data_IF_164800099576
#
_entry.id   IF_164800099576
#
_cell.length_a   1.000
_cell.length_b   1.000
_cell.length_c   1.000
_cell.angle_alpha   90.00
_cell.angle_beta   90.00
_cell.angle_gamma   90.00
#
_symmetry.space_group_name_H-M   'P 1'
#
loop_
_entity.id
_entity.type
_entity.pdbx_description
1 polymer ?
#
# COMPACT_ATOMS: atom_id res chain seq x y z
N UNK A 1 -19.35 5.47 45.26
CA UNK A 1 -18.83 4.48 44.97
C UNK A 1 -18.75 3.32 44.87
N UNK A 2 -18.95 2.59 43.22
CA UNK A 2 -19.10 1.71 42.87
C UNK A 2 -18.26 0.79 42.25
N UNK A 3 -17.81 -0.13 42.48
CA UNK A 3 -16.45 -1.00 41.98
C UNK A 3 -16.99 -1.97 40.79
N UNK A 4 -16.13 -1.16 39.95
CA UNK A 4 -16.38 -2.31 38.50
C UNK A 4 -15.39 -3.11 38.70
N UNK A 5 -15.91 -4.48 38.53
CA UNK A 5 -15.43 -5.95 38.70
C UNK A 5 -14.97 -6.27 36.76
N UNK A 6 -14.00 -6.53 37.13
CA UNK A 6 -13.20 -7.12 36.04
C UNK A 6 -13.00 -8.30 35.69
N UNK A 7 -14.05 -8.85 34.50
CA UNK A 7 -13.93 -10.52 34.67
C UNK A 7 -12.72 -10.77 32.99
N UNK A 8 -11.82 -11.49 33.91
CA UNK A 8 -10.79 -11.94 32.90
C UNK A 8 -11.39 -13.03 32.11
N UNK A 9 -11.12 -12.24 30.68
CA UNK A 9 -11.15 -13.04 29.74
C UNK A 9 -9.84 -13.71 29.20
N UNK A 10 -10.17 -15.43 28.93
CA UNK A 10 -9.07 -16.10 28.71
C UNK A 10 -9.01 -16.45 27.22
N UNK A 11 -7.86 -15.91 26.64
CA UNK A 11 -7.66 -16.35 25.51
C UNK A 11 -6.91 -17.11 25.38
N UNK A 12 -7.67 -18.82 24.54
CA UNK A 12 -6.90 -19.67 24.20
C UNK A 12 -6.14 -19.49 23.14
N UNK A 13 -5.14 -19.48 23.32
CA UNK A 13 -4.23 -19.36 22.27
C UNK A 13 -4.30 -21.22 21.36
N UNK A 14 -4.73 -21.18 20.74
CA UNK A 14 -4.31 -21.96 19.72
C UNK A 14 -3.18 -22.34 18.56
N UNK A 15 -2.35 -22.68 19.02
CA UNK A 15 -1.09 -22.53 18.50
C UNK A 15 -0.79 -22.94 17.01
N UNK A 16 -0.76 -22.35 16.54
CA UNK A 16 -0.47 -22.49 14.71
C UNK A 16 1.09 -23.04 14.32
N UNK A 17 1.20 -24.31 14.47
CA UNK A 17 2.09 -25.01 13.90
C UNK A 17 3.28 -24.27 13.27
N UNK A 18 4.42 -23.80 13.17
CA UNK A 18 4.83 -23.03 11.99
C UNK A 18 6.49 -24.38 11.32
N UNK A 19 5.60 -24.42 10.40
CA UNK A 19 6.73 -25.01 9.54
C UNK A 19 7.90 -24.48 9.02
N UNK A 20 8.99 -24.57 10.01
CA UNK A 20 10.52 -24.00 9.41
C UNK A 20 10.94 -25.18 8.13
N UNK A 21 11.32 -24.52 7.01
CA UNK A 21 11.44 -25.61 5.94
C UNK A 21 13.17 -25.30 5.88
N UNK A 22 13.77 -25.60 6.75
CA UNK A 22 15.05 -26.14 6.71
C UNK A 22 15.54 -27.36 5.79
N UNK A 23 16.31 -26.97 4.64
CA UNK A 23 17.12 -28.11 3.77
C UNK A 23 18.01 -28.40 4.72
N UNK A 24 17.71 -30.15 5.25
CA UNK A 24 18.86 -31.12 5.25
C UNK A 24 19.12 -31.21 6.63
N UNK A 25 18.60 -32.58 7.13
CA UNK A 25 19.46 -33.28 8.56
C UNK A 25 18.97 -32.69 9.74
N UNK A 26 18.39 -33.98 9.85
CA UNK A 26 17.96 -34.40 11.95
C UNK A 26 17.01 -33.10 12.85
N UNK A 27 15.66 -33.76 12.61
CA UNK A 27 15.33 -32.96 13.77
C UNK A 27 15.55 -33.11 15.29
N UNK A 28 15.82 -32.35 16.08
CA UNK A 28 15.93 -31.82 17.44
C UNK A 28 15.26 -31.22 18.41
N UNK A 29 14.14 -31.34 18.81
CA UNK A 29 13.04 -30.58 19.54
C UNK A 29 13.84 -30.01 20.56
N UNK A 30 12.79 -28.48 20.51
CA UNK A 30 13.84 -27.46 21.49
C UNK A 30 12.36 -27.65 22.86
N UNK A 31 13.41 -27.83 24.10
CA UNK A 31 12.88 -27.56 25.14
C UNK A 31 12.91 -26.34 25.77
N UNK A 32 12.00 -25.58 26.19
CA UNK A 32 11.88 -24.73 26.79
C UNK A 32 13.19 -24.56 28.03
N UNK A 33 13.75 -23.07 28.28
CA UNK A 33 14.42 -23.24 29.38
C UNK A 33 14.92 -21.61 29.93
N UNK A 34 14.47 -21.46 30.94
CA UNK A 34 14.49 -20.40 31.23
C UNK A 34 15.90 -19.40 31.26
N UNK A 35 15.42 -17.48 31.50
CA UNK A 35 16.09 -17.03 32.32
C UNK A 35 17.49 -16.92 32.61
N UNK A 36 18.39 -15.97 31.82
CA UNK A 36 19.60 -15.69 32.60
C UNK A 36 20.07 -14.40 32.04
N UNK A 37 19.71 -12.96 32.76
CA UNK A 37 20.62 -11.83 31.87
C UNK A 37 21.96 -11.40 32.73
N UNK A 38 23.49 -11.57 32.32
CA UNK A 38 23.84 -9.98 32.95
C UNK A 38 24.62 -9.66 31.25
N UNK A 39 25.00 -8.40 31.47
CA UNK A 39 25.29 -7.27 32.51
C UNK A 39 26.65 -6.43 31.58
N UNK A 40 26.34 -5.09 31.87
CA UNK A 40 26.80 -4.61 31.07
C UNK A 40 28.92 -4.23 31.24
N UNK A 41 28.62 -3.92 29.44
CA UNK A 41 30.24 -3.90 29.40
C UNK A 41 30.88 -2.64 28.56
N UNK A 42 31.26 -1.39 29.23
CA UNK A 42 31.53 -0.19 28.41
C UNK A 42 33.38 -0.64 28.02
N UNK A 43 33.59 0.49 26.80
CA UNK A 43 34.70 0.82 26.52
C UNK A 43 34.93 -0.14 25.41
N UNK A 44 35.45 0.78 24.58
CA UNK A 44 36.59 2.09 24.17
C UNK A 44 36.51 2.30 22.92
N UNK A 45 36.80 3.45 21.97
CA UNK A 45 37.24 4.57 20.96
C UNK A 45 38.68 3.43 19.87
N UNK A 46 38.32 3.87 18.88
CA UNK A 46 39.28 3.52 17.80
C UNK A 46 39.03 3.97 16.33
N UNK A 47 39.28 5.12 16.36
CA UNK A 47 39.15 6.45 15.04
C UNK A 47 39.85 5.69 13.77
N UNK A 48 39.29 6.07 12.52
CA UNK A 48 40.32 6.29 11.59
C UNK A 48 39.45 7.01 10.50
N UNK A 49 40.23 8.73 10.30
CA UNK A 49 39.45 9.33 8.96
C UNK A 49 39.60 9.01 7.94
N UNK A 50 39.22 8.76 6.75
CA UNK A 50 39.04 8.28 5.91
C UNK A 50 38.53 9.19 4.56
N UNK A 51 39.41 10.42 4.47
CA UNK A 51 39.10 11.72 3.43
C UNK A 51 39.11 11.16 1.90
N UNK A 52 38.69 10.90 1.32
CA UNK A 52 38.30 11.23 -0.16
C UNK A 52 37.35 11.90 -0.82
N UNK A 53 38.55 12.72 -0.92
CA UNK A 53 37.67 14.02 -2.21
C UNK A 53 38.21 13.77 -4.07
N UNK A 54 37.02 13.26 -4.80
CA UNK A 54 36.78 14.03 -6.16
C UNK A 54 35.79 13.46 -6.55
N UNK A 55 35.49 14.09 -7.92
CA UNK A 55 35.74 15.52 -8.31
C UNK A 55 34.63 15.60 -8.74
N UNK A 56 34.71 17.05 -9.20
CA UNK A 56 33.14 17.95 -9.72
C UNK A 56 32.88 17.65 -11.00
N UNK A 57 32.49 17.47 -11.75
CA UNK A 57 31.80 17.05 -13.13
C UNK A 57 30.57 17.95 -13.28
N UNK A 58 31.15 19.15 -13.35
CA UNK A 58 29.82 20.22 -13.82
C UNK A 58 29.29 19.93 -15.19
N UNK A 59 27.93 19.90 -15.47
CA UNK A 59 28.07 20.38 -17.01
C UNK A 59 26.83 21.36 -16.88
N UNK A 60 27.13 22.35 -17.34
CA UNK A 60 25.96 23.47 -17.26
C UNK A 60 25.93 23.64 -19.37
N UNK A 61 24.45 23.01 -19.07
CA UNK A 61 23.66 23.02 -20.23
C UNK A 61 22.30 24.11 -20.16
N UNK A 62 22.42 25.12 -20.71
CA UNK A 62 21.86 26.06 -21.23
C UNK A 62 20.45 25.79 -20.86
N UNK A 63 19.35 26.62 -20.45
CA UNK A 63 17.90 26.64 -21.09
C UNK A 63 17.51 27.23 -22.60
N UNK A 64 16.79 26.08 -23.06
CA UNK A 64 15.83 27.33 -23.74
C UNK A 64 14.53 26.18 -23.99
N UNK A 65 13.97 26.91 -23.79
CA UNK A 65 11.97 27.18 -23.81
C UNK A 65 11.79 26.11 -25.34
N UNK A 66 10.90 24.98 -25.15
CA UNK A 66 10.43 24.44 -26.27
C UNK A 66 9.10 23.60 -25.57
N UNK A 67 8.46 23.82 -25.92
CA UNK A 67 7.08 23.66 -25.28
C UNK A 67 6.83 22.87 -26.71
N UNK A 68 7.11 21.19 -26.98
CA UNK A 68 6.43 20.23 -27.65
C UNK A 68 6.91 19.24 -27.71
N UNK A 69 6.10 18.04 -27.29
CA UNK A 69 5.92 16.67 -27.82
C UNK A 69 6.06 16.13 -26.33
N UNK A 70 5.21 15.72 -25.37
CA UNK A 70 5.30 14.81 -24.23
C UNK A 70 4.27 13.73 -25.03
N UNK A 71 4.78 12.80 -25.76
CA UNK A 71 4.04 11.95 -25.89
C UNK A 71 3.13 10.63 -24.99
N UNK A 72 2.19 10.24 -25.54
CA UNK A 72 1.33 9.56 -25.56
C UNK A 72 1.53 8.64 -24.57
N UNK A 73 1.43 9.08 -23.04
CA UNK A 73 1.50 8.15 -21.86
C UNK A 73 0.55 7.44 -21.16
N UNK A 74 -0.23 7.57 -21.52
CA UNK A 74 -1.81 7.47 -20.68
C UNK A 74 -2.82 6.68 -21.48
N UNK A 75 -2.28 5.48 -22.21
CA UNK A 75 -3.57 5.07 -22.62
C UNK A 75 -4.52 4.55 -21.99
N UNK A 76 -4.55 4.73 -20.81
CA UNK A 76 -5.83 3.91 -19.26
C UNK A 76 -5.83 5.39 -18.66
N UNK A 77 -7.49 5.74 -18.68
CA UNK A 77 -7.77 7.52 -18.17
C UNK A 77 -7.36 7.03 -16.60
N UNK A 78 -7.47 5.77 -16.04
CA UNK A 78 -6.98 5.61 -14.59
C UNK A 78 -5.83 5.11 -14.08
N UNK A 79 -4.79 5.73 -13.78
CA UNK A 79 -3.05 5.69 -13.62
C UNK A 79 -2.78 4.57 -12.85
N UNK A 80 -3.76 4.79 -11.63
CA UNK A 80 -3.29 4.03 -10.36
C UNK A 80 -4.63 3.82 -9.91
N UNK A 81 -4.79 2.76 -8.70
CA UNK A 81 -6.04 2.24 -8.22
C UNK A 81 -7.14 1.63 -8.64
N UNK A 82 -8.50 1.87 -8.52
CA UNK A 82 -8.81 2.26 -7.29
C UNK A 82 -8.45 1.60 -5.94
N UNK A 83 -8.37 2.23 -4.74
CA UNK A 83 -8.68 1.89 -3.74
C UNK A 83 -9.45 2.49 -2.53
N UNK A 84 -9.79 1.96 -1.72
CA UNK A 84 -10.67 2.08 -0.37
C UNK A 84 -9.95 2.92 1.08
N UNK A 85 -10.22 3.81 1.37
CA UNK A 85 -9.64 4.09 2.88
C UNK A 85 -10.06 4.54 3.98
N UNK A 86 -9.94 5.43 5.07
CA UNK A 86 -10.39 5.87 5.93
C UNK A 86 -11.98 5.76 6.83
N UNK A 87 -12.04 4.15 6.27
CA UNK A 87 -13.68 3.94 6.55
C UNK A 87 -14.04 3.90 8.22
N UNK A 88 -15.68 4.37 8.16
CA UNK A 88 -16.31 4.48 9.51
C UNK A 88 -17.13 3.68 9.72
N UNK A 89 -18.27 3.61 10.49
CA UNK A 89 -19.63 2.87 10.68
C UNK A 89 -20.21 3.25 9.45
N UNK A 90 -20.17 4.50 8.99
CA UNK A 90 -21.48 5.68 7.78
C UNK A 90 -20.63 6.28 6.81
N UNK A 91 -19.35 6.06 7.02
CA UNK A 91 -18.11 6.47 5.31
C UNK A 91 -17.10 6.21 5.25
N UNK A 92 -16.91 6.05 3.91
CA UNK A 92 -15.84 5.65 3.42
C UNK A 92 -15.01 7.21 2.46
N UNK A 93 -13.86 6.91 2.23
CA UNK A 93 -13.09 7.23 0.85
C UNK A 93 -12.22 6.39 0.04
N UNK A 94 -12.65 6.52 -0.86
CA UNK A 94 -12.19 5.68 -2.45
C UNK A 94 -11.26 7.02 -3.31
N UNK A 95 -9.93 6.25 -3.37
CA UNK A 95 -9.41 7.44 -4.29
C UNK A 95 -9.14 6.26 -5.66
N UNK A 96 -8.45 7.25 -6.61
CA UNK A 96 -7.58 6.98 -7.75
C UNK A 96 -6.66 8.06 -8.45
N UNK A 97 -5.70 7.63 -9.12
CA UNK A 97 -5.17 8.42 -10.01
C UNK A 97 -5.58 8.39 -11.23
N UNK A 98 -5.44 9.74 -11.91
CA UNK A 98 -5.73 9.92 -13.11
C UNK A 98 -4.43 10.52 -13.93
N UNK A 99 -4.28 10.50 -15.21
CA UNK A 99 -3.03 11.08 -16.00
C UNK A 99 -4.39 12.04 -16.79
N UNK A 100 -5.44 12.12 -16.82
CA UNK A 100 -6.12 13.16 -18.00
C UNK A 100 -6.90 13.93 -17.07
N UNK A 101 -7.22 15.31 -16.79
CA UNK A 101 -8.01 16.16 -16.28
C UNK A 101 -9.43 16.24 -16.49
N UNK A 102 -9.67 15.48 -17.89
CA UNK A 102 -10.92 14.99 -18.41
C UNK A 102 -11.42 13.86 -18.11
N UNK A 103 -10.76 12.56 -17.01
CA UNK A 103 -11.36 11.44 -16.55
C UNK A 103 -12.39 11.76 -15.89
N UNK A 104 -13.55 10.91 -15.62
CA UNK A 104 -14.97 11.33 -15.02
C UNK A 104 -14.68 11.27 -13.43
N UNK A 105 -14.91 12.00 -12.71
CA UNK A 105 -14.94 12.03 -11.24
C UNK A 105 -16.07 11.27 -10.86
N UNK A 106 -17.00 10.65 -11.40
CA UNK A 106 -17.96 9.99 -10.85
C UNK A 106 -17.60 8.36 -10.39
N UNK A 107 -17.88 7.73 -8.97
CA UNK A 107 -17.54 6.90 -8.56
C UNK A 107 -19.04 5.95 -8.47
N UNK A 108 -19.70 4.69 -9.26
CA UNK A 108 -20.90 4.08 -8.51
C UNK A 108 -20.52 3.75 -7.13
N UNK A 109 -21.64 3.34 -6.71
CA UNK A 109 -21.50 2.54 -5.33
C UNK A 109 -22.43 1.53 -4.76
N UNK A 110 -22.69 0.26 -4.84
CA UNK A 110 -23.45 -0.58 -4.85
C UNK A 110 -23.38 -1.52 -3.26
N UNK A 111 -24.38 -1.63 -2.70
CA UNK A 111 -24.28 -2.52 -1.53
C UNK A 111 -25.14 -3.87 -1.52
N UNK A 112 -24.08 -4.84 -1.19
CA UNK A 112 -23.66 -5.92 -1.32
C UNK A 112 -25.03 -7.29 -1.08
N UNK A 113 -25.81 -6.40 0.35
CA UNK A 113 -26.96 -6.58 0.58
C UNK A 113 -28.34 -6.33 -0.20
N UNK A 114 -28.06 -5.88 -1.23
CA UNK A 114 -29.13 -5.49 -2.04
C UNK A 114 -29.15 -3.83 -1.89
N UNK A 115 -30.32 -3.17 -2.52
CA UNK A 115 -30.09 -1.44 -2.71
C UNK A 115 -30.07 -0.90 -3.91
N UNK A 116 -30.29 0.39 -3.70
CA UNK A 116 -30.06 1.27 -5.20
C UNK A 116 -28.53 1.38 -5.13
N UNK A 117 -27.99 1.78 -6.04
CA UNK A 117 -26.82 2.11 -6.40
C UNK A 117 -26.93 3.74 -6.08
N UNK A 118 -26.01 4.11 -5.36
CA UNK A 118 -25.79 5.36 -5.63
C UNK A 118 -24.53 6.14 -6.03
N UNK A 119 -24.30 7.28 -6.66
CA UNK A 119 -23.71 7.82 -6.94
C UNK A 119 -22.71 9.02 -6.03
N UNK A 120 -21.54 9.05 -6.48
CA UNK A 120 -20.49 9.61 -5.73
C UNK A 120 -20.01 10.68 -6.74
N UNK A 121 -19.18 11.84 -6.30
CA UNK A 121 -18.34 12.93 -6.93
C UNK A 121 -17.12 12.80 -6.34
N UNK A 122 -15.48 12.49 -7.32
CA UNK A 122 -14.44 13.04 -6.67
C UNK A 122 -14.48 14.68 -6.26
N UNK A 123 -13.60 14.68 -5.16
CA UNK A 123 -12.93 15.84 -5.67
C UNK A 123 -11.36 15.44 -6.38
N UNK A 124 -11.10 16.56 -7.15
CA UNK A 124 -9.63 16.79 -8.19
C UNK A 124 -8.97 17.26 -7.79
N UNK A 125 -7.69 17.01 -7.21
CA UNK A 125 -6.40 18.10 -7.33
C UNK A 125 -5.34 17.07 -7.78
N UNK A 126 -5.07 18.30 -8.96
CA UNK A 126 -3.26 17.85 -10.06
C UNK A 126 -2.31 17.94 -8.97
N UNK A 127 -1.03 17.13 -9.12
CA UNK A 127 0.02 17.04 -8.62
C UNK A 127 1.10 16.61 -9.96
N UNK A 128 2.23 17.06 -9.48
CA UNK A 128 3.28 17.01 -10.69
C UNK A 128 4.24 16.24 -10.08
N UNK A 129 4.52 14.87 -11.15
CA UNK A 129 5.68 14.11 -10.93
C UNK A 129 6.96 14.98 -11.69
N UNK A 130 7.95 15.19 -11.20
CA UNK A 130 8.54 15.56 -11.53
C UNK A 130 10.27 14.79 -12.26
N UNK A 131 10.39 13.68 -11.68
CA UNK A 131 11.12 12.77 -12.01
C UNK A 131 10.73 11.56 -12.70
N UNK A 132 11.60 11.06 -13.92
CA UNK A 132 11.32 9.71 -14.28
C UNK A 132 11.86 8.91 -13.19
N UNK A 133 10.83 7.78 -12.87
CA UNK A 133 11.43 6.06 -12.31
C UNK A 133 11.34 5.24 -13.01
N UNK A 134 12.44 4.58 -13.14
CA UNK A 134 12.32 3.39 -13.93
C UNK A 134 13.45 1.64 -13.64
N UNK A 135 12.67 0.99 -13.55
CA UNK A 135 13.19 0.12 -13.24
C UNK A 135 13.97 -0.74 -13.56
N UNK A 136 15.29 -1.16 -13.01
CA UNK A 136 16.58 -1.79 -13.36
C UNK A 136 16.35 -2.90 -14.36
N UNK A 137 15.34 -3.81 -14.24
CA UNK A 137 14.50 -4.55 -14.97
C UNK A 137 14.32 -4.61 -16.16
N UNK A 138 14.57 -4.41 -17.34
CA UNK A 138 14.53 -3.80 -18.29
C UNK A 138 13.14 -5.03 -18.97
N UNK A 139 11.90 -3.53 -19.73
CA UNK A 139 11.14 -4.36 -20.65
C UNK A 139 9.82 -4.25 -20.06
N UNK A 140 9.80 -4.87 -19.07
CA UNK A 140 8.70 -5.68 -18.12
C UNK A 140 7.79 -4.42 -16.95
N UNK A 141 8.23 -3.46 -16.07
CA UNK A 141 7.99 -2.77 -15.59
C UNK A 141 7.65 -1.33 -15.79
N UNK A 142 6.15 -0.67 -16.13
CA UNK A 142 6.33 0.61 -16.42
C UNK A 142 6.97 1.86 -15.46
N UNK A 143 7.35 2.30 -16.10
CA UNK A 143 8.09 3.60 -15.19
C UNK A 143 7.10 4.48 -14.79
N UNK A 144 7.15 5.20 -13.12
CA UNK A 144 6.40 6.24 -13.22
C UNK A 144 7.47 7.52 -14.19
N UNK A 145 6.30 7.99 -15.21
CA UNK A 145 6.62 9.12 -16.25
C UNK A 145 6.64 10.57 -15.56
N UNK A 146 7.41 11.35 -15.66
CA UNK A 146 7.19 13.18 -15.39
C UNK A 146 5.96 13.59 -16.11
N UNK A 147 5.39 14.38 -15.57
CA UNK A 147 3.90 14.91 -15.85
C UNK A 147 3.33 15.48 -14.59
N UNK A 148 2.21 16.14 -15.17
CA UNK A 148 0.61 16.29 -14.36
C UNK A 148 -0.01 15.02 -14.13
N UNK A 149 -0.59 14.64 -13.25
CA UNK A 149 -1.70 13.26 -12.86
C UNK A 149 -2.59 14.28 -12.12
N UNK A 150 -3.96 13.39 -11.66
CA UNK A 150 -4.59 14.59 -11.16
C UNK A 150 -5.38 13.51 -10.10
N UNK A 151 -5.24 13.49 -8.50
CA UNK A 151 -5.69 12.76 -7.78
C UNK A 151 -7.09 13.09 -6.89
N UNK A 152 -7.75 11.23 -7.46
CA UNK A 152 -9.33 12.21 -6.81
C UNK A 152 -9.63 11.00 -5.83
N UNK A 153 -10.33 11.92 -5.01
CA UNK A 153 -10.71 11.63 -3.75
C UNK A 153 -12.95 11.50 -3.40
N UNK A 154 -13.17 10.29 -3.66
CA UNK A 154 -14.72 10.62 -3.41
C UNK A 154 -15.20 10.30 -1.94
N UNK A 155 -15.92 10.87 -1.42
CA UNK A 155 -15.91 11.25 0.14
C UNK A 155 -17.12 10.42 0.02
N UNK A 156 -17.51 9.17 0.56
CA UNK A 156 -18.87 8.46 0.82
C UNK A 156 -19.39 8.51 2.05
N UNK A 157 -20.62 9.12 2.29
CA UNK A 157 -21.28 9.65 3.68
C UNK A 157 -22.34 8.76 3.53
N UNK A 158 -23.15 8.85 4.67
CA UNK A 158 -24.33 8.52 5.08
C UNK A 158 -24.67 7.26 5.04
N UNK A 159 -23.45 5.94 4.84
CA UNK A 159 -23.45 4.92 4.38
C UNK A 159 -23.96 3.71 5.44
N UNK A 160 -24.88 2.85 5.38
CA UNK A 160 -25.31 2.05 6.01
C UNK A 160 -24.69 0.68 6.70
N UNK A 161 -24.72 0.25 7.71
CA UNK A 161 -23.50 -0.83 7.89
C UNK A 161 -23.76 -1.78 7.10
N UNK A 162 -22.46 -2.51 6.46
CA UNK A 162 -22.78 -3.63 5.50
C UNK A 162 -21.06 -3.39 4.41
N UNK A 163 -21.34 -3.83 3.66
CA UNK A 163 -20.09 -4.07 2.45
C UNK A 163 -20.94 -3.23 1.22
N UNK A 164 -20.23 -2.79 0.49
CA UNK A 164 -19.98 -2.11 -0.65
C UNK A 164 -19.24 -2.45 -1.83
N UNK A 165 -19.81 -3.05 -3.30
CA UNK A 165 -18.97 -2.66 -4.10
C UNK A 165 -18.80 -1.47 -5.06
N UNK A 166 -17.73 -1.11 -5.74
CA UNK A 166 -17.89 -0.10 -6.22
C UNK A 166 -16.90 -0.16 -7.88
N UNK A 167 -17.30 0.98 -8.61
CA UNK A 167 -16.45 1.11 -10.05
C UNK A 167 -16.22 2.05 -10.39
N UNK A 168 -15.57 2.72 -10.50
CA UNK A 168 -15.14 4.13 -11.54
C UNK A 168 -16.06 4.05 -13.15
N UNK A 169 -16.42 5.42 -13.28
CA UNK A 169 -16.94 5.41 -14.55
C UNK A 169 -15.96 5.96 -15.37
N UNK A 170 -14.38 6.43 -15.12
CA UNK A 170 -13.43 6.87 -15.97
C UNK A 170 -13.11 5.26 -16.70
N UNK A 171 -13.09 4.24 -15.56
CA UNK A 171 -13.11 3.23 -16.46
C UNK A 171 -14.01 1.84 -15.60
N UNK A 172 -14.77 1.17 -16.53
CA UNK A 172 -15.62 -0.02 -15.93
C UNK A 172 -15.10 -1.21 -15.08
N UNK A 173 -14.07 -1.29 -15.95
CA UNK A 173 -12.70 -2.53 -15.00
C UNK A 173 -12.47 -2.21 -14.26
N UNK A 174 -12.09 -1.22 -13.82
CA UNK A 174 -11.68 -0.32 -12.63
C UNK A 174 -12.93 -0.94 -11.29
N UNK A 175 -12.86 -1.77 -10.79
CA UNK A 175 -13.53 -1.82 -9.41
C UNK A 175 -12.93 -2.21 -7.99
N UNK A 176 -13.74 -1.88 -7.09
CA UNK A 176 -13.39 -2.84 -5.54
C UNK A 176 -14.50 -2.70 -4.37
N UNK A 177 -14.03 -2.68 -3.55
CA UNK A 177 -14.76 -3.24 -2.33
C UNK A 177 -14.33 -2.78 -1.39
N UNK A 178 -15.52 -2.15 -0.17
CA UNK A 178 -15.12 -2.14 1.73
C UNK A 178 -16.32 -2.46 1.72
N UNK A 179 -16.10 -2.75 3.30
CA UNK A 179 -17.21 -2.67 4.32
C UNK A 179 -17.01 -1.41 4.78
N UNK A 180 -18.28 -0.74 5.87
CA UNK A 180 -18.03 0.01 6.66
C UNK A 180 -17.98 -0.46 8.39
N UNK A 181 -17.48 -0.10 8.92
CA UNK A 181 -16.43 -0.89 10.71
C UNK A 181 -17.95 -1.18 10.96
N UNK A 182 -17.64 -2.49 11.54
CA UNK A 182 -18.40 -3.88 11.96
C UNK A 182 -19.10 -3.06 13.30
N UNK A 183 -20.42 -3.39 13.86
CA UNK A 183 -20.88 -2.69 15.57
C UNK A 183 -19.71 -3.54 16.26
N UNK A 184 -19.78 -2.54 17.62
CA UNK A 184 -18.60 -2.64 18.90
C UNK A 184 -19.49 -4.27 19.29
N UNK A 185 -18.34 -5.44 19.17
CA UNK A 185 -18.35 -6.57 19.70
C UNK A 185 -18.75 -7.32 19.00
N UNK A 186 -18.70 -7.25 17.56
CA UNK A 186 -19.10 -8.06 16.07
C UNK A 186 -17.47 -8.42 15.82
N UNK A 187 -17.55 -9.56 14.72
CA UNK A 187 -16.24 -10.24 14.53
C UNK A 187 -15.83 -9.35 13.27
N UNK A 188 -14.74 -9.50 12.99
CA UNK A 188 -14.07 -8.91 11.95
C UNK A 188 -12.89 -9.67 11.63
N UNK A 189 -12.93 -9.81 10.21
CA UNK A 189 -11.13 -10.27 9.40
C UNK A 189 -10.76 -9.28 9.02
N UNK A 190 -9.05 -9.24 9.08
CA UNK A 190 -8.61 -8.37 8.69
C UNK A 190 -7.18 -9.17 8.01
N UNK A 191 -6.56 -8.49 6.81
CA UNK A 191 -5.34 -8.92 6.21
C UNK A 191 -4.19 -7.79 6.96
N UNK A 192 -2.95 -8.36 7.45
CA UNK A 192 -2.19 -7.60 8.11
C UNK A 192 -0.87 -8.09 7.12
N UNK A 193 -0.08 -7.58 6.47
CA UNK A 193 1.08 -7.85 5.49
C UNK A 193 1.80 -6.40 5.84
N UNK A 194 3.53 -6.39 5.52
CA UNK A 194 4.03 -5.34 5.24
C UNK A 194 5.62 -5.99 4.01
N UNK A 195 6.75 -5.34 4.05
CA UNK A 195 7.71 -5.30 3.37
C UNK A 195 6.90 -6.00 1.71
N UNK A 196 6.27 -5.38 0.59
CA UNK A 196 5.55 -5.50 -0.08
C UNK A 196 6.54 -4.97 -1.61
N UNK A 197 7.32 -6.15 -1.83
CA UNK A 197 7.98 -5.56 -3.29
C UNK A 197 7.65 -6.74 -4.26
N UNK A 198 6.62 -6.75 -4.83
CA UNK A 198 6.60 -7.37 -5.79
C UNK A 198 7.51 -7.45 -6.98
N UNK A 199 8.66 -6.37 -7.32
CA UNK A 199 9.36 -6.40 -8.16
C UNK A 199 10.50 -7.37 -7.86
N UNK A 200 10.80 -8.33 -6.63
CA UNK A 200 11.48 -9.22 -6.35
C UNK A 200 11.63 -10.55 -6.71
N UNK A 201 10.27 -10.79 -6.72
CA UNK A 201 9.81 -12.20 -6.55
C UNK A 201 8.21 -12.05 -7.00
N UNK A 202 7.88 -13.24 -7.29
CA UNK A 202 6.22 -13.26 -7.35
C UNK A 202 5.72 -13.85 -6.01
N UNK A 203 6.61 -14.14 -5.35
CA UNK A 203 5.64 -14.07 -4.03
C UNK A 203 4.38 -13.86 -3.63
N UNK A 204 4.74 -12.45 -3.79
CA UNK A 204 3.63 -11.40 -3.21
C UNK A 204 2.82 -11.46 -3.96
N UNK A 205 2.66 -11.66 -5.23
CA UNK A 205 1.36 -12.06 -5.87
C UNK A 205 0.71 -13.45 -5.15
N UNK A 206 1.32 -14.40 -5.29
CA UNK A 206 0.78 -15.30 -5.04
C UNK A 206 0.54 -15.91 -3.86
N UNK A 207 1.03 -14.99 -2.47
CA UNK A 207 0.89 -14.76 -1.23
C UNK A 207 -1.07 -13.99 -1.44
N UNK A 208 -0.72 -12.70 -1.89
CA UNK A 208 -2.56 -12.45 -2.13
C UNK A 208 -3.34 -12.65 -3.09
N UNK A 209 -3.19 -13.77 -3.82
CA UNK A 209 -4.31 -14.44 -4.51
C UNK A 209 -5.08 -15.51 -3.25
N UNK A 210 -3.55 -16.28 -2.78
CA UNK A 210 -4.18 -17.46 -1.63
C UNK A 210 -4.86 -16.56 -0.27
N UNK A 211 -4.57 -15.30 -0.12
CA UNK A 211 -5.23 -14.68 0.85
C UNK A 211 -6.68 -14.13 0.56
N UNK A 212 -6.84 -13.43 -0.22
CA UNK A 212 -7.75 -12.83 -1.00
C UNK A 212 -8.98 -13.86 -1.18
N UNK A 213 -8.61 -15.22 -1.51
CA UNK A 213 -10.00 -16.19 -0.98
C UNK A 213 -10.42 -16.75 0.36
N UNK A 214 -9.84 -15.93 1.26
CA UNK A 214 -10.03 -15.86 2.78
C UNK A 214 -11.14 -14.62 3.09
N UNK A 215 -11.34 -13.28 2.41
CA UNK A 215 -11.91 -12.70 2.52
C UNK A 215 -12.17 -11.92 3.58
N UNK A 216 -11.46 -10.60 3.44
CA UNK A 216 -10.85 -9.80 4.18
C UNK A 216 -11.89 -8.44 4.30
N UNK A 217 -12.18 -7.65 5.54
CA UNK A 217 -12.77 -6.71 5.69
C UNK A 217 -12.47 -5.03 4.93
N UNK A 218 -10.80 -5.44 5.63
CA UNK A 218 -9.80 -4.63 5.50
C UNK A 218 -8.42 -5.25 5.56
N UNK A 219 -7.21 -4.13 5.38
CA UNK A 219 -5.95 -4.81 5.00
C UNK A 219 -5.21 -3.30 6.30
N UNK A 220 -4.36 -4.10 6.79
CA UNK A 220 -3.34 -2.76 7.55
C UNK A 220 -2.42 -3.26 7.04
N UNK A 221 -1.26 -2.60 6.55
CA UNK A 221 0.29 -2.56 5.68
C UNK A 221 1.34 -1.83 6.54
N UNK A 222 1.76 -2.42 7.28
CA UNK A 222 2.68 -1.98 8.08
C UNK A 222 4.19 -1.12 7.89
N UNK A 223 3.76 -0.48 6.62
CA UNK A 223 4.92 0.14 5.69
C UNK A 223 5.85 -1.20 5.02
N UNK A 224 7.07 -0.33 4.02
CA UNK A 224 7.51 -0.88 2.91
C UNK A 224 6.71 -1.02 2.04
N UNK A 225 5.67 -0.69 1.49
CA UNK A 225 5.31 -0.34 0.35
C UNK A 225 5.89 -0.19 -0.95
N UNK A 226 6.69 0.36 -0.95
CA UNK A 226 7.58 0.43 -2.13
C UNK A 226 8.93 0.77 -2.05
N UNK A 227 10.00 0.06 -2.27
CA UNK A 227 11.54 0.06 -2.54
C UNK A 227 11.96 0.79 -3.68
N UNK A 228 12.10 2.02 -3.63
CA UNK A 228 12.93 2.69 -4.73
C UNK A 228 14.38 2.45 -4.78
N UNK A 229 15.02 2.85 -4.12
CA UNK A 229 16.54 2.61 -3.76
C UNK A 229 16.84 1.05 -4.86
N UNK A 230 15.82 0.49 -4.49
CA UNK A 230 16.35 -1.01 -4.78
C UNK A 230 16.45 -1.11 -6.59
N UNK A 231 15.63 -0.13 -7.23
CA UNK A 231 15.04 0.16 -8.32
C UNK A 231 14.81 -1.01 -8.96
N UNK A 232 13.58 -1.97 -8.29
CA UNK A 232 13.55 -2.94 -9.05
C UNK A 232 11.45 -2.85 -9.50
N UNK A 233 11.02 -1.66 -8.89
CA UNK A 233 9.60 -1.25 -9.07
C UNK A 233 9.34 0.28 -8.89
N UNK A 234 8.52 0.66 -9.91
CA UNK A 234 7.87 1.97 -9.74
C UNK A 234 6.35 1.70 -9.36
N UNK A 235 5.77 2.86 -8.58
CA UNK A 235 4.18 2.98 -8.10
C UNK A 235 3.75 2.37 -9.46
N UNK A 236 3.81 3.11 -10.78
CA UNK A 236 3.32 2.55 -11.78
C UNK A 236 3.10 0.88 -11.87
N UNK A 237 3.90 0.01 -10.69
CA UNK A 237 3.96 -1.65 -11.65
C UNK A 237 3.63 -1.73 -10.00
N UNK A 238 3.86 -1.16 -9.11
CA UNK A 238 3.31 -1.64 -7.57
C UNK A 238 1.61 -1.60 -8.03
N UNK A 239 1.10 -0.86 -8.07
CA UNK A 239 -0.43 -0.79 -7.67
C UNK A 239 -1.00 -2.17 -9.00
N UNK A 240 -0.92 -2.18 -10.19
CA UNK A 240 -1.39 -3.23 -11.30
C UNK A 240 -0.87 -4.70 -9.69
N UNK A 241 -0.02 -4.96 -9.39
CA UNK A 241 0.30 -6.54 -8.88
C UNK A 241 -0.26 -6.64 -7.26
N UNK A 242 -0.64 -5.07 -6.77
CA UNK A 242 -1.40 -4.97 -5.68
C UNK A 242 -2.93 -4.77 -6.02
N UNK A 243 -3.41 -4.74 -6.62
CA UNK A 243 -4.93 -4.81 -6.97
C UNK A 243 -5.57 -5.68 -6.46
N UNK A 244 -5.58 -7.47 -6.23
CA UNK A 244 -5.87 -8.36 -5.61
C UNK A 244 -6.27 -7.94 -4.02
N UNK A 245 -4.78 -7.20 -3.52
CA UNK A 245 -5.36 -6.51 -2.26
C UNK A 245 -6.08 -5.68 -2.06
N UNK A 246 -5.90 -4.42 -2.75
CA UNK A 246 -6.34 -3.14 -2.70
C UNK A 246 -7.93 -2.94 -3.06
N UNK A 247 -8.28 -3.99 -3.73
CA UNK A 247 -10.04 -4.43 -4.20
C UNK A 247 -10.59 -4.93 -3.32
N UNK A 248 -10.09 -5.57 -2.10
CA UNK A 248 -11.13 -6.59 -1.66
C UNK A 248 -11.57 -5.70 -0.35
N UNK A 249 -10.71 -4.94 0.20
CA UNK A 249 -11.04 -4.01 1.34
C UNK A 249 -10.39 -2.78 1.78
N UNK A 250 -11.49 -2.22 2.59
CA UNK A 250 -10.01 -0.96 2.68
C UNK A 250 -8.56 -1.24 3.40
N UNK A 251 -8.11 -0.31 2.63
CA UNK A 251 -6.67 0.09 2.52
C UNK A 251 -6.00 1.25 4.07
N UNK A 252 -5.27 0.45 5.04
CA UNK A 252 -4.74 1.17 6.33
C UNK A 252 -3.14 1.00 6.19
N UNK A 253 -2.45 1.79 5.00
CA UNK A 253 -1.01 1.90 5.05
C UNK A 253 -0.20 2.70 6.09
N UNK A 254 0.87 1.71 7.19
CA UNK A 254 1.82 2.86 7.51
C UNK A 254 3.01 3.16 6.97
N UNK A 255 3.91 3.47 7.43
CA UNK A 255 5.27 4.50 6.28
C UNK A 255 5.85 3.31 6.96
N UNK A 256 6.89 2.90 6.46
CA UNK A 256 7.92 2.44 6.33
C UNK A 256 9.61 2.95 6.63
N UNK A 257 10.51 2.28 6.38
CA UNK A 257 11.51 3.29 6.21
C UNK A 257 11.95 2.95 4.44
N UNK A 258 11.30 2.43 3.77
CA UNK A 258 12.04 2.46 2.15
C UNK A 258 10.65 3.57 1.61
N UNK A 259 10.04 3.78 1.83
CA UNK A 259 8.71 4.92 1.98
C UNK A 259 9.51 6.41 1.74
N UNK A 260 11.07 6.66 2.52
CA UNK A 260 11.73 7.72 2.88
C UNK A 260 13.21 7.38 1.88
N UNK A 261 12.85 7.08 0.54
CA UNK A 261 14.34 6.91 0.34
C UNK A 261 15.07 7.75 -1.07
N UNK A 262 13.88 8.66 -1.18
CA UNK A 262 13.89 10.61 -1.98
C UNK A 262 14.25 11.18 -0.91
N UNK A 263 15.05 12.10 -1.46
CA UNK A 263 14.87 13.77 -1.12
C UNK A 263 13.58 14.09 -1.49
N UNK A 264 12.74 14.71 -0.54
CA UNK A 264 11.76 15.57 -0.36
C UNK A 264 10.53 14.64 -0.85
N UNK A 265 10.12 13.28 -0.53
CA UNK A 265 9.45 12.45 -0.55
C UNK A 265 8.36 12.59 0.00
N UNK A 266 8.26 13.67 1.14
CA UNK A 266 6.77 13.40 1.92
C UNK A 266 6.55 15.39 1.82
N UNK A 267 7.80 16.22 1.23
CA UNK A 267 7.43 17.58 1.30
C UNK A 267 6.72 18.12 0.44
#
# INVERSE_FOLDING_TARGET
MERLSIASASARWLGVLGVCLGVGGLVRACSEEDGASPGAGAGGDGGSAGSAAAGSGGIAGTASGGSAGGGDTCSARVSKGPWSTRVTKDSAVVRWESCDETASAELRLTPEQGGAEQTFQSEVAPFEIENRYTSIIPAEIPDDLPGTYYMHEAKLSGLAPGCYGYVLAADESRHGRFCTARASGEDFNFMAIADTNPGLTDNTELILEQVALKGYDFTVHAGDLQYYASGLETWASWFPSMQPMLSQGAFFPAIGNHESEKPDEYD
#
